data_IF_067221485459
#
_entry.id   IF_067221485459
#
_cell.length_a   1.000
_cell.length_b   1.000
_cell.length_c   1.000
_cell.angle_alpha   90.00
_cell.angle_beta   90.00
_cell.angle_gamma   90.00
#
_symmetry.space_group_name_H-M   'P 1'
#
loop_
_entity.id
_entity.type
_entity.pdbx_description
1 polymer ?
#
# COMPACT_ATOMS: atom_id res chain seq x y z
N UNK A 1 -11.54 27.22 -1.81
CA UNK A 1 -10.29 26.25 -1.78
C UNK A 1 -10.85 25.20 -2.60
N UNK A 2 -10.53 24.64 -3.59
CA UNK A 2 -10.46 23.79 -4.81
C UNK A 2 -10.67 22.22 -4.40
N UNK A 3 -11.62 21.34 -4.84
CA UNK A 3 -11.43 20.16 -4.37
C UNK A 3 -9.58 19.53 -4.12
N UNK A 4 -9.47 19.74 -5.10
CA UNK A 4 -7.48 19.38 -4.93
C UNK A 4 -6.84 19.57 -4.20
N UNK A 5 -7.05 20.93 -3.30
CA UNK A 5 -6.19 21.68 -2.26
C UNK A 5 -6.78 21.61 -0.77
N UNK A 6 -7.95 20.80 -0.57
CA UNK A 6 -8.15 20.38 0.44
C UNK A 6 -7.88 19.10 0.58
N UNK A 7 -8.19 18.47 -0.16
CA UNK A 7 -7.33 16.61 -0.43
C UNK A 7 -5.87 17.02 -0.18
N UNK A 8 -4.88 17.84 -0.87
CA UNK A 8 -3.60 18.07 -0.25
C UNK A 8 -3.30 19.10 1.24
N UNK A 9 -4.10 19.37 1.33
CA UNK A 9 -4.25 19.60 2.82
C UNK A 9 -4.33 18.67 3.72
N UNK A 10 -5.42 17.81 3.36
CA UNK A 10 -5.46 16.60 4.59
C UNK A 10 -4.57 15.51 4.23
N UNK A 11 -3.65 15.66 3.54
CA UNK A 11 -2.79 14.71 3.19
C UNK A 11 -1.60 15.57 4.05
N UNK A 12 -1.54 16.54 3.95
CA UNK A 12 -0.34 17.20 4.80
C UNK A 12 -0.62 17.31 6.23
N UNK A 13 -1.56 17.53 6.46
CA UNK A 13 -2.96 17.47 7.82
C UNK A 13 -2.25 15.86 8.44
N UNK A 14 -2.57 15.02 7.64
CA UNK A 14 -2.62 13.29 8.06
C UNK A 14 -0.92 13.15 8.52
N UNK A 15 0.08 14.00 7.86
CA UNK A 15 1.78 13.64 7.94
C UNK A 15 1.82 14.42 9.43
N UNK A 16 1.27 15.49 9.52
CA UNK A 16 1.87 16.41 10.42
C UNK A 16 1.05 15.99 11.75
N UNK A 17 -0.06 14.90 11.89
CA UNK A 17 -1.21 14.69 12.77
C UNK A 17 0.14 13.39 13.51
N UNK A 18 0.44 12.50 12.63
CA UNK A 18 1.60 11.83 12.66
C UNK A 18 3.12 12.21 13.07
N UNK A 19 3.41 13.16 12.69
CA UNK A 19 4.56 13.28 13.26
C UNK A 19 4.38 13.92 14.79
N UNK A 20 3.83 14.76 15.37
CA UNK A 20 3.71 15.10 16.66
C UNK A 20 2.83 14.48 17.33
N UNK A 21 2.19 12.58 17.03
CA UNK A 21 2.15 11.93 18.19
C UNK A 21 3.64 11.09 18.46
N UNK A 22 4.77 11.77 17.69
CA UNK A 22 6.12 10.91 17.93
C UNK A 22 6.76 11.85 18.78
N UNK A 23 6.45 12.57 19.21
CA UNK A 23 6.77 13.96 20.33
C UNK A 23 6.84 13.20 21.97
N UNK A 24 5.92 12.93 21.59
CA UNK A 24 5.30 12.18 22.69
C UNK A 24 5.90 11.24 23.68
N UNK A 25 6.86 10.35 22.99
CA UNK A 25 7.21 8.66 23.54
C UNK A 25 8.57 8.77 24.79
N UNK A 26 7.69 8.03 26.19
CA UNK A 26 8.96 8.32 27.01
C UNK A 26 9.85 7.57 26.74
N UNK A 27 10.65 7.76 27.61
CA UNK A 27 12.13 6.80 27.56
C UNK A 27 12.39 5.92 27.95
N UNK A 28 12.40 4.36 27.65
CA UNK A 28 12.55 3.31 28.38
C UNK A 28 12.11 2.26 27.33
N UNK A 29 11.58 2.26 26.40
CA UNK A 29 11.15 1.18 25.73
C UNK A 29 12.22 0.01 24.62
N UNK A 30 11.90 -0.96 24.43
CA UNK A 30 13.31 -1.45 23.53
C UNK A 30 13.69 -0.73 21.95
N UNK A 31 14.86 -0.80 22.21
CA UNK A 31 15.11 0.13 20.87
C UNK A 31 14.89 -0.73 19.50
N UNK A 32 13.61 -0.60 18.84
CA UNK A 32 13.19 -0.71 17.42
C UNK A 32 13.35 0.89 17.05
N UNK A 33 14.62 1.15 16.31
CA UNK A 33 15.16 2.26 15.95
C UNK A 33 13.93 3.32 15.75
N UNK A 34 14.40 4.71 16.05
CA UNK A 34 13.39 5.75 15.93
C UNK A 34 12.86 6.01 13.94
N UNK A 35 14.20 5.55 13.40
CA UNK A 35 13.51 5.30 11.82
C UNK A 35 12.93 4.27 11.85
N UNK A 36 12.94 3.05 12.41
CA UNK A 36 11.98 1.75 12.11
C UNK A 36 10.63 1.91 12.44
N UNK A 37 9.99 2.83 13.70
CA UNK A 37 9.10 3.70 13.97
C UNK A 37 8.59 4.12 13.05
N UNK A 38 9.22 5.16 12.39
CA UNK A 38 8.97 6.52 11.17
C UNK A 38 8.18 5.60 10.33
N UNK A 39 9.26 4.64 9.75
CA UNK A 39 8.78 4.19 8.34
C UNK A 39 7.32 3.13 8.40
N UNK A 40 7.68 2.48 10.05
CA UNK A 40 5.63 1.74 9.92
C UNK A 40 4.57 2.76 10.16
N UNK A 41 5.15 3.94 10.53
CA UNK A 41 3.68 4.88 10.72
C UNK A 41 3.45 5.61 9.82
N UNK A 42 4.46 5.84 9.14
CA UNK A 42 4.57 6.42 7.64
C UNK A 42 4.36 5.53 6.38
N UNK A 43 4.51 4.44 6.58
CA UNK A 43 3.70 3.22 5.83
C UNK A 43 2.65 3.18 5.41
N UNK A 44 1.22 3.11 6.73
CA UNK A 44 0.06 3.08 6.67
C UNK A 44 -0.27 3.80 5.73
N UNK A 45 -0.45 5.67 5.95
CA UNK A 45 -0.78 6.22 5.28
C UNK A 45 -0.57 6.53 4.29
N UNK A 46 0.91 5.99 3.69
CA UNK A 46 1.24 6.03 2.33
C UNK A 46 0.84 4.51 1.57
N UNK A 47 0.64 4.05 1.60
CA UNK A 47 -0.21 2.70 1.37
C UNK A 47 -1.40 3.08 1.05
N UNK A 48 -2.37 3.83 1.57
CA UNK A 48 -3.97 4.26 1.25
C UNK A 48 -3.81 4.95 0.56
N UNK A 49 -3.08 6.41 0.19
CA UNK A 49 -2.64 7.46 -0.49
C UNK A 49 -2.03 6.51 -2.23
N UNK A 50 -1.34 5.57 -2.17
CA UNK A 50 -0.64 4.62 -3.37
C UNK A 50 -1.77 4.21 -4.21
N UNK A 51 -2.95 3.42 -3.18
CA UNK A 51 -4.19 2.42 -3.82
C UNK A 51 -5.21 3.47 -4.19
N UNK A 52 -5.72 4.43 -3.06
CA UNK A 52 -6.61 5.85 -3.73
C UNK A 52 -5.89 6.39 -4.91
N UNK A 53 -5.21 6.87 -4.97
CA UNK A 53 -4.89 7.43 -6.47
C UNK A 53 -4.20 6.31 -7.26
N UNK A 54 -4.03 5.26 -7.23
CA UNK A 54 -3.78 4.34 -8.42
C UNK A 54 -5.65 3.54 -8.82
N UNK A 55 -6.20 3.83 -7.99
CA UNK A 55 -7.76 3.47 -8.47
C UNK A 55 -8.30 4.66 -9.12
N UNK A 56 -8.11 6.13 -8.65
CA UNK A 56 -8.57 7.36 -9.15
C UNK A 56 -8.32 7.44 -10.51
N UNK A 57 -6.46 7.15 -10.60
CA UNK A 57 -5.79 7.90 -11.99
C UNK A 57 -6.26 6.48 -12.86
N UNK A 58 -6.56 5.09 -12.43
CA UNK A 58 -7.38 3.98 -13.36
C UNK A 58 -8.54 4.63 -13.58
N UNK A 59 -9.46 4.65 -12.60
CA UNK A 59 -10.82 5.60 -13.02
C UNK A 59 -11.39 6.58 -14.06
N UNK A 60 -9.97 7.61 -14.28
CA UNK A 60 -9.79 8.64 -15.12
C UNK A 60 -9.46 8.19 -16.40
N UNK A 61 -8.50 7.35 -16.41
CA UNK A 61 -7.91 6.76 -17.68
C UNK A 61 -8.80 5.69 -18.66
N UNK A 62 -10.06 6.06 -18.41
CA UNK A 62 -11.32 5.40 -18.89
C UNK A 62 -11.08 4.70 -20.35
N UNK A 63 -10.77 3.59 -20.03
CA UNK A 63 -10.74 2.58 -21.52
C UNK A 63 -9.31 2.10 -22.23
N UNK A 64 -9.37 1.31 -23.03
CA UNK A 64 -8.34 1.14 -24.18
C UNK A 64 -7.47 0.52 -23.07
N UNK A 65 -5.91 0.07 -23.54
CA UNK A 65 -4.89 -0.85 -23.38
C UNK A 65 -4.17 -0.44 -21.88
N UNK A 66 -3.95 1.02 -22.44
CA UNK A 66 -3.50 2.31 -21.12
C UNK A 66 -4.32 2.18 -19.54
N UNK A 67 -5.91 2.40 -19.99
CA UNK A 67 -7.18 2.03 -18.54
C UNK A 67 -7.03 0.87 -18.11
N UNK A 68 -6.98 -0.23 -18.90
CA UNK A 68 -6.99 -1.88 -18.51
C UNK A 68 -5.08 -1.67 -17.62
N UNK A 69 -4.01 -1.42 -18.16
CA UNK A 69 -2.95 -1.55 -17.44
C UNK A 69 -3.00 -0.88 -16.30
N UNK A 70 -3.55 0.45 -16.20
CA UNK A 70 -3.34 1.20 -14.42
C UNK A 70 -4.41 0.35 -13.55
N UNK A 71 -4.99 -0.38 -14.55
CA UNK A 71 -6.63 -0.60 -13.31
C UNK A 71 -5.81 -2.22 -12.77
N UNK A 72 -4.65 -2.58 -13.57
CA UNK A 72 -4.42 -4.08 -13.06
C UNK A 72 -3.12 -3.50 -11.90
N UNK A 73 -2.28 -2.44 -12.45
CA UNK A 73 -1.47 -1.94 -11.11
C UNK A 73 -2.46 -1.38 -9.91
N UNK A 74 -3.18 -0.71 -10.16
CA UNK A 74 -3.91 -0.39 -8.94
C UNK A 74 -4.58 -1.68 -7.97
N UNK A 75 -5.08 -2.74 -8.67
CA UNK A 75 -4.97 -3.88 -7.82
C UNK A 75 -3.76 -4.73 -7.46
N UNK A 76 -2.35 -4.34 -7.90
CA UNK A 76 -1.54 -5.01 -7.92
C UNK A 76 -1.12 -4.33 -6.78
N UNK A 77 -1.19 -2.77 -6.48
CA UNK A 77 -0.88 -1.80 -5.10
C UNK A 77 -1.75 -2.37 -4.13
N UNK A 78 -3.67 -2.79 -3.95
CA UNK A 78 -4.00 -3.01 -3.10
C UNK A 78 -3.49 -4.40 -2.66
N UNK A 79 -3.61 -5.25 -3.31
CA UNK A 79 -2.82 -6.67 -2.75
C UNK A 79 -1.57 -6.58 -2.00
N UNK A 80 -0.46 -5.82 -2.33
CA UNK A 80 0.90 -4.95 -1.78
C UNK A 80 0.28 -4.66 -0.96
N UNK A 81 -0.54 -3.41 -0.37
CA UNK A 81 -1.23 -2.81 0.63
C UNK A 81 -1.56 -3.76 1.78
N UNK A 82 -2.11 -4.69 1.35
CA UNK A 82 -2.44 -5.85 2.10
C UNK A 82 -1.69 -6.67 2.77
N UNK A 83 -0.76 -6.77 2.13
CA UNK A 83 0.36 -7.47 2.36
C UNK A 83 1.45 -7.16 3.63
N UNK A 84 1.80 -5.63 3.21
CA UNK A 84 2.75 -4.72 4.14
C UNK A 84 1.56 -4.80 5.47
N UNK A 85 0.43 -4.38 5.06
CA UNK A 85 -0.57 -4.40 6.48
C UNK A 85 -0.62 -5.55 7.62
N UNK A 86 -0.64 -6.94 6.69
CA UNK A 86 -0.34 -7.86 7.61
C UNK A 86 1.07 -7.71 8.23
N UNK A 87 2.11 -8.09 7.42
CA UNK A 87 3.17 -7.62 8.11
C UNK A 87 3.70 -7.22 9.02
N UNK A 88 3.17 -5.85 9.46
CA UNK A 88 3.03 -4.95 10.18
C UNK A 88 1.84 -5.26 11.32
N UNK A 89 1.29 -5.91 11.31
CA UNK A 89 -0.08 -6.76 12.61
C UNK A 89 1.00 -7.51 13.01
N UNK A 90 1.64 -8.56 12.11
CA UNK A 90 2.45 -9.47 13.36
C UNK A 90 3.43 -9.00 13.66
N UNK A 91 4.35 -7.61 12.94
CA UNK A 91 5.47 -7.42 13.60
C UNK A 91 5.41 -6.51 15.06
N UNK A 92 4.20 -5.83 15.05
CA UNK A 92 4.02 -5.10 16.33
C UNK A 92 3.03 -5.43 16.79
N UNK A 93 2.27 -6.12 16.41
CA UNK A 93 0.90 -7.09 17.50
C UNK A 93 0.89 -8.13 17.76
N UNK A 94 2.11 -8.67 17.26
CA UNK A 94 2.52 -10.40 17.40
C UNK A 94 0.86 -11.09 16.51
N UNK A 95 0.11 -11.01 15.75
CA UNK A 95 -0.98 -11.32 15.22
C UNK A 95 -0.84 -11.34 13.28
N UNK A 96 -0.54 -12.87 13.73
CA UNK A 96 -0.37 -13.54 11.88
C UNK A 96 -2.01 -13.43 11.60
N UNK A 97 -2.66 -13.03 10.52
CA UNK A 97 -4.00 -12.94 10.02
C UNK A 97 -3.79 -14.15 9.35
N UNK A 98 -3.09 -14.37 8.14
CA UNK A 98 -3.14 -15.86 7.63
C UNK A 98 -2.66 -16.81 7.89
N UNK A 99 -2.25 -16.74 8.80
CA UNK A 99 -1.92 -18.11 10.26
C UNK A 99 -3.70 -18.61 10.74
N UNK A 100 -4.11 -17.74 10.93
CA UNK A 100 -5.31 -17.07 12.20
C UNK A 100 -6.57 -17.89 11.06
N UNK A 101 -6.25 -16.98 9.86
CA UNK A 101 -7.70 -17.91 8.89
C UNK A 101 -7.40 -18.99 8.09
N UNK A 102 -6.08 -19.45 8.02
CA UNK A 102 -5.70 -20.79 7.07
C UNK A 102 -5.00 -21.80 7.52
N UNK A 103 -4.72 -21.33 8.68
CA UNK A 103 -3.74 -22.48 9.58
C UNK A 103 -1.91 -21.97 9.58
N UNK A 104 -1.08 -22.85 9.89
CA UNK A 104 0.28 -22.70 10.05
C UNK A 104 0.69 -22.57 8.28
N UNK A 105 0.12 -24.10 7.99
CA UNK A 105 0.94 -24.27 5.96
C UNK A 105 -0.14 -23.43 5.54
N UNK A 106 -1.69 -23.20 5.72
CA UNK A 106 -2.51 -21.77 4.84
C UNK A 106 -1.89 -21.03 4.36
N UNK A 107 -1.44 -20.37 5.75
CA UNK A 107 -1.18 -19.16 6.05
C UNK A 107 -0.17 -18.72 4.99
N UNK A 108 1.11 -19.55 5.19
CA UNK A 108 2.47 -19.44 4.00
C UNK A 108 2.34 -20.09 2.61
N UNK A 109 0.93 -20.16 2.48
CA UNK A 109 0.33 -20.54 0.70
C UNK A 109 -0.27 -19.57 0.83
N UNK A 110 -1.27 -19.01 1.39
CA UNK A 110 -1.53 -17.48 1.10
C UNK A 110 -1.12 -16.39 1.13
N UNK A 111 0.73 -16.25 1.50
CA UNK A 111 1.41 -15.54 1.44
C UNK A 111 1.81 -15.15 0.15
N UNK A 112 2.75 -16.58 -0.38
CA UNK A 112 2.99 -16.64 -1.62
C UNK A 112 2.19 -16.58 -2.89
N UNK A 113 0.87 -16.91 -2.41
CA UNK A 113 -0.18 -16.51 -3.62
C UNK A 113 -0.27 -14.93 -3.58
N UNK A 114 -0.29 -14.21 -2.30
CA UNK A 114 -0.31 -12.60 -2.60
C UNK A 114 0.77 -11.75 -3.61
N UNK A 115 2.00 -12.98 -2.92
CA UNK A 115 3.12 -12.40 -3.80
C UNK A 115 2.99 -12.51 -5.16
N UNK A 116 2.82 -13.82 -5.35
CA UNK A 116 2.84 -14.01 -6.72
C UNK A 116 1.75 -13.02 -8.02
N UNK A 117 0.04 -12.54 -6.99
CA UNK A 117 -0.68 -11.91 -7.60
C UNK A 117 -0.10 -10.62 -7.73
N UNK A 118 0.27 -9.70 -6.80
CA UNK A 118 0.96 -8.46 -6.83
C UNK A 118 1.88 -8.26 -8.26
N UNK A 119 3.12 -9.32 -8.04
CA UNK A 119 4.10 -8.98 -9.43
C UNK A 119 3.13 -9.45 -10.38
N UNK A 120 2.55 -10.41 -10.67
CA UNK A 120 1.70 -10.88 -11.90
C UNK A 120 0.84 -9.54 -12.51
N UNK A 121 -0.24 -9.03 -11.34
CA UNK A 121 -1.10 -7.74 -11.28
C UNK A 121 -0.23 -6.34 -12.22
N UNK A 122 0.99 -6.51 -11.30
CA UNK A 122 2.18 -5.16 -11.79
C UNK A 122 2.66 -5.22 -13.24
N UNK A 123 3.07 -6.90 -13.12
CA UNK A 123 4.00 -7.00 -14.31
C UNK A 123 3.38 -6.33 -15.57
N UNK A 124 2.24 -7.19 -15.69
CA UNK A 124 0.60 -7.05 -16.71
C UNK A 124 0.44 -5.49 -16.65
N UNK A 125 -0.03 -5.37 -16.08
CA UNK A 125 -0.06 -3.66 -15.75
C UNK A 125 0.99 -3.00 -16.44
N UNK A 126 1.91 -2.86 -16.01
CA UNK A 126 3.44 -2.48 -16.72
C UNK A 126 3.38 -2.75 -18.37
N UNK A 127 3.17 -3.50 -18.48
CA UNK A 127 2.93 -4.59 -19.88
C UNK A 127 2.22 -4.19 -20.68
N UNK A 128 0.96 -3.68 -20.79
CA UNK A 128 0.05 -3.06 -20.75
C UNK A 128 0.41 -1.80 -21.64
N UNK A 129 0.30 -1.00 -20.23
CA UNK A 129 1.12 0.69 -20.16
C UNK A 129 2.05 0.75 -21.59
N UNK A 130 2.80 0.06 -21.37
CA UNK A 130 4.25 -0.21 -22.12
C UNK A 130 3.70 -0.24 -24.09
N UNK A 131 2.79 -1.46 -24.25
CA UNK A 131 1.98 -1.74 -25.16
C UNK A 131 1.59 -0.40 -26.01
N UNK A 132 0.38 0.25 -24.91
CA UNK A 132 -0.11 1.32 -25.71
C UNK A 132 0.77 2.96 -25.11
N UNK A 133 1.93 2.98 -24.90
CA UNK A 133 2.85 3.87 -24.82
C UNK A 133 3.64 3.74 -26.66
N UNK A 134 3.77 2.88 -27.12
CA UNK A 134 4.60 2.86 -27.95
C UNK A 134 3.35 2.34 -29.63
N UNK A 135 2.14 2.91 -29.04
CA UNK A 135 0.98 2.85 -30.11
C UNK A 135 1.16 1.40 -30.69
N UNK A 136 1.35 0.40 -30.09
CA UNK A 136 1.26 -1.39 -30.52
C UNK A 136 0.18 -1.78 -29.72
#
# INVERSE_FOLDING_TARGET
MNRVARLVSLVVLMFASVATAMSDVAPGEPVMSTASRLFALLEIPFLVFCVVFAFLSARQLRGGVFGTGMTLMAWGFLVMGVGHLHMQMETHMGFNLFQTLFGPHGGQYAWFVALFATWTLSGMGFMRIYKASRGV
#
